data_IF_665540610024
#
_entry.id   IF_665540610024
#
_cell.length_a   1.000
_cell.length_b   1.000
_cell.length_c   1.000
_cell.angle_alpha   90.00
_cell.angle_beta   90.00
_cell.angle_gamma   90.00
#
_symmetry.space_group_name_H-M   'P 1'
#
loop_
_entity.id
_entity.type
_entity.pdbx_description
1 polymer ?
#
# COMPACT_ATOMS: atom_id res chain seq x y z
N UNK A 1 56.62 -6.25 -49.90
CA UNK A 1 55.57 -4.71 -49.04
C UNK A 1 54.29 -5.15 -48.40
N UNK A 2 53.83 -5.31 -47.04
CA UNK A 2 52.86 -5.46 -46.43
C UNK A 2 52.09 -4.08 -46.04
N UNK A 3 51.25 -3.99 -46.65
CA UNK A 3 49.92 -3.22 -46.15
C UNK A 3 49.53 -3.02 -44.82
N UNK A 4 49.88 -1.97 -43.53
CA UNK A 4 49.71 -1.99 -42.39
C UNK A 4 47.99 -1.16 -42.56
N UNK A 5 46.97 -1.98 -42.33
CA UNK A 5 45.53 -1.20 -41.98
C UNK A 5 45.32 -0.61 -41.13
N UNK A 6 44.98 0.92 -41.31
CA UNK A 6 45.11 1.43 -39.92
C UNK A 6 43.69 1.13 -38.84
N UNK A 7 44.49 0.84 -37.55
CA UNK A 7 43.29 0.90 -36.42
C UNK A 7 42.82 2.21 -35.97
N UNK A 8 41.42 2.40 -36.73
CA UNK A 8 40.23 3.34 -36.20
C UNK A 8 40.32 3.66 -34.57
N UNK A 9 41.54 4.19 -33.75
CA UNK A 9 41.02 4.55 -32.47
C UNK A 9 39.78 5.21 -32.42
N UNK A 10 38.62 4.82 -31.72
CA UNK A 10 37.25 5.59 -31.66
C UNK A 10 37.79 7.21 -30.73
N UNK A 11 37.66 7.98 -30.77
CA UNK A 11 37.68 9.41 -30.51
C UNK A 11 37.50 9.62 -29.13
N UNK A 12 38.03 10.17 -28.02
CA UNK A 12 37.34 10.13 -26.98
C UNK A 12 36.31 11.29 -26.45
N UNK A 13 35.91 12.17 -27.36
CA UNK A 13 34.23 12.42 -27.51
C UNK A 13 32.93 11.67 -27.93
N UNK A 14 33.30 10.51 -28.70
CA UNK A 14 32.20 9.12 -29.16
C UNK A 14 32.01 8.67 -27.65
N UNK A 15 33.39 8.24 -26.82
CA UNK A 15 32.75 7.22 -25.55
C UNK A 15 32.02 8.43 -24.53
N UNK A 16 32.88 10.03 -24.66
CA UNK A 16 32.02 10.92 -23.60
C UNK A 16 30.76 11.73 -24.12
N UNK A 17 29.89 10.98 -25.48
CA UNK A 17 28.80 11.25 -26.07
C UNK A 17 27.68 9.97 -25.86
N UNK A 18 28.37 8.95 -25.53
CA UNK A 18 27.81 7.60 -25.25
C UNK A 18 27.57 7.74 -23.99
N UNK A 19 28.38 8.12 -23.07
CA UNK A 19 28.54 8.34 -20.79
C UNK A 19 26.82 8.93 -21.21
N UNK A 20 27.56 9.94 -21.42
CA UNK A 20 26.11 11.30 -21.12
C UNK A 20 25.16 10.69 -21.35
N UNK A 21 24.80 9.90 -22.65
CA UNK A 21 23.08 9.36 -23.36
C UNK A 21 23.11 8.33 -22.07
N UNK A 22 23.88 7.50 -22.07
CA UNK A 22 23.80 6.05 -20.90
C UNK A 22 22.86 6.80 -19.35
N UNK A 23 23.94 7.52 -19.04
CA UNK A 23 23.54 8.42 -17.69
C UNK A 23 22.44 9.19 -17.50
N UNK A 24 21.77 9.92 -18.94
CA UNK A 24 20.60 10.75 -19.41
C UNK A 24 19.45 10.05 -19.20
N UNK A 25 19.59 8.76 -19.79
CA UNK A 25 18.70 7.81 -19.92
C UNK A 25 18.67 7.26 -18.65
N UNK A 26 19.50 6.63 -17.70
CA UNK A 26 19.10 6.09 -16.49
C UNK A 26 18.64 7.00 -15.24
N UNK A 27 18.83 8.41 -15.38
CA UNK A 27 18.90 9.47 -14.49
C UNK A 27 16.67 9.94 -15.15
N UNK A 28 16.55 9.88 -16.37
CA UNK A 28 14.68 9.93 -16.58
C UNK A 28 13.96 8.92 -16.04
N UNK A 29 14.40 7.49 -16.36
CA UNK A 29 14.10 6.21 -16.03
C UNK A 29 14.32 6.46 -14.09
N UNK A 30 15.22 6.72 -13.49
CA UNK A 30 15.00 6.75 -11.98
C UNK A 30 14.37 8.21 -11.79
N UNK A 31 14.07 9.16 -12.20
CA UNK A 31 13.11 9.84 -12.32
C UNK A 31 11.61 9.81 -11.83
N UNK A 32 11.27 9.37 -12.81
CA UNK A 32 9.80 8.88 -12.68
C UNK A 32 9.54 8.01 -11.60
N UNK A 33 10.40 6.97 -10.92
CA UNK A 33 10.45 6.27 -9.65
C UNK A 33 10.05 6.62 -8.34
N UNK A 34 10.54 7.59 -8.25
CA UNK A 34 10.28 8.48 -6.33
C UNK A 34 9.27 9.16 -6.72
N UNK A 35 8.60 10.10 -8.32
CA UNK A 35 7.42 10.68 -8.45
C UNK A 35 6.40 10.17 -8.04
N UNK A 36 6.36 8.41 -8.65
CA UNK A 36 5.36 7.07 -8.78
C UNK A 36 5.49 6.97 -7.00
N UNK A 37 6.73 6.61 -6.23
CA UNK A 37 6.77 6.29 -4.67
C UNK A 37 6.01 7.45 -4.03
N UNK A 38 6.36 8.57 -4.70
CA UNK A 38 5.51 10.14 -3.80
C UNK A 38 3.63 9.93 -3.88
N UNK A 39 3.34 9.85 -5.24
CA UNK A 39 2.24 9.97 -5.79
C UNK A 39 1.07 8.64 -4.83
N UNK A 40 1.66 7.51 -4.77
CA UNK A 40 1.16 6.05 -4.19
C UNK A 40 1.54 6.60 -2.90
N UNK A 41 2.31 7.29 -1.77
CA UNK A 41 2.77 7.73 -0.79
C UNK A 41 1.27 8.48 -0.50
N UNK A 42 1.09 9.52 -0.87
CA UNK A 42 0.49 10.62 -1.04
C UNK A 42 -1.27 9.86 -1.05
N UNK A 43 -1.29 8.84 -2.38
CA UNK A 43 -2.48 8.22 -2.39
C UNK A 43 -3.20 7.77 -0.58
N UNK A 44 -1.96 6.78 -0.16
CA UNK A 44 -2.10 6.28 1.04
C UNK A 44 -2.09 7.40 2.21
N UNK A 45 -1.89 8.34 1.77
CA UNK A 45 -1.94 9.72 3.53
C UNK A 45 -3.35 10.40 2.75
N UNK A 46 -3.83 10.38 2.18
CA UNK A 46 -5.31 10.93 1.73
C UNK A 46 -6.66 9.83 1.68
N UNK A 47 -5.92 8.43 2.04
CA UNK A 47 -7.19 7.55 1.30
C UNK A 47 -7.67 7.52 3.79
N UNK A 48 -9.03 8.02 3.50
CA UNK A 48 -10.09 7.83 4.43
C UNK A 48 -10.87 6.35 4.95
N UNK A 49 -10.91 5.49 5.73
CA UNK A 49 -11.26 4.59 6.19
C UNK A 49 -12.66 4.85 6.04
N UNK A 50 -13.71 4.12 5.05
CA UNK A 50 -15.31 3.98 4.76
C UNK A 50 -15.91 3.50 6.65
N UNK A 51 -16.15 4.61 7.12
CA UNK A 51 -17.11 4.60 8.33
C UNK A 51 -19.09 4.34 7.92
N UNK A 52 -19.91 3.88 8.21
CA UNK A 52 -21.29 4.30 8.29
C UNK A 52 -21.62 4.46 9.56
N UNK A 53 -23.03 4.73 10.00
CA UNK A 53 -23.63 5.24 11.37
C UNK A 53 -25.23 5.62 10.78
N UNK A 54 -26.20 4.24 10.16
CA UNK A 54 -27.48 5.06 9.95
C UNK A 54 -28.28 5.02 11.35
N UNK A 55 -29.11 5.58 11.37
CA UNK A 55 -30.17 6.36 12.44
C UNK A 55 -30.33 4.34 13.35
N UNK A 56 -30.66 3.78 12.81
CA UNK A 56 -31.76 2.53 13.81
C UNK A 56 -30.57 1.21 12.92
N UNK A 57 -29.18 0.72 13.14
CA UNK A 57 -28.42 0.17 12.70
C UNK A 57 -29.41 -1.62 12.61
N UNK A 58 -29.30 -2.00 11.88
CA UNK A 58 -30.11 -3.69 12.21
C UNK A 58 -28.69 -4.62 12.06
N UNK A 59 -27.40 -3.93 12.23
CA UNK A 59 -26.65 -4.88 12.37
C UNK A 59 -24.88 -3.88 12.52
N UNK A 60 -24.09 -4.39 13.13
CA UNK A 60 -22.82 -3.62 13.85
C UNK A 60 -21.50 -4.81 12.97
N UNK A 61 -20.73 -3.85 12.22
CA UNK A 61 -19.81 -4.38 11.48
C UNK A 61 -18.32 -4.08 11.78
N UNK A 62 -17.62 -4.57 12.68
CA UNK A 62 -16.41 -3.53 12.95
C UNK A 62 -15.06 -4.23 12.15
N UNK A 63 -14.58 -3.05 11.28
CA UNK A 63 -13.23 -3.33 10.11
C UNK A 63 -12.02 -2.84 11.34
N UNK A 64 -11.37 -3.67 11.22
CA UNK A 64 -9.77 -3.47 11.79
C UNK A 64 -8.62 -4.41 10.44
N UNK A 65 -7.67 -3.71 10.47
CA UNK A 65 -6.61 -4.20 9.39
C UNK A 65 -5.74 -2.98 8.89
N UNK A 66 -4.91 -3.44 8.06
CA UNK A 66 -4.26 -2.60 7.26
C UNK A 66 -4.76 -1.43 6.34
N UNK A 67 -3.79 -1.00 5.07
CA UNK A 67 -4.42 -0.35 4.12
C UNK A 67 -5.22 -1.43 3.19
N UNK A 68 -5.28 -2.40 3.22
CA UNK A 68 -6.40 -3.04 2.57
C UNK A 68 -7.74 -2.95 3.19
N UNK A 69 -7.80 -2.63 4.44
CA UNK A 69 -9.05 -2.73 5.38
C UNK A 69 -9.61 -0.72 5.01
N UNK A 70 -8.11 -0.37 5.26
CA UNK A 70 -8.43 1.40 4.81
C UNK A 70 -9.05 1.45 3.52
N UNK A 71 -8.99 0.67 2.42
CA UNK A 71 -9.05 0.97 0.91
C UNK A 71 -8.21 1.89 0.33
N UNK A 72 -6.23 1.93 0.70
CA UNK A 72 -6.15 2.32 0.02
C UNK A 72 -5.94 1.89 -1.61
N UNK A 73 -5.92 2.60 -2.28
CA UNK A 73 -5.84 2.77 -3.85
C UNK A 73 -7.37 2.60 -4.51
N UNK A 74 -8.65 2.61 -3.67
CA UNK A 74 -10.07 3.12 -4.52
C UNK A 74 -9.85 4.64 -4.52
N UNK A 75 -10.42 4.88 -5.29
CA UNK A 75 -11.01 6.07 -5.77
C UNK A 75 -11.93 6.87 -4.94
N UNK A 76 -12.14 6.52 -3.94
CA UNK A 76 -13.00 6.80 -3.11
C UNK A 76 -13.00 6.08 -1.51
N UNK A 77 -13.47 6.58 -0.60
CA UNK A 77 -14.00 5.62 0.53
C UNK A 77 -15.07 4.91 0.46
N UNK A 78 -15.96 5.05 -0.53
CA UNK A 78 -17.43 4.36 -0.72
C UNK A 78 -17.16 3.37 -1.73
N UNK A 79 -15.83 3.03 -2.63
CA UNK A 79 -14.98 2.72 -4.08
C UNK A 79 -14.58 1.30 -2.66
N UNK A 80 -14.15 1.56 -1.75
CA UNK A 80 -13.38 0.36 -0.55
C UNK A 80 -14.31 -0.90 -0.56
N UNK A 81 -13.67 -1.97 0.21
CA UNK A 81 -14.21 -3.44 0.46
C UNK A 81 -15.27 -3.36 1.66
N UNK A 82 -14.37 -2.24 2.56
CA UNK A 82 -15.83 -1.70 3.13
C UNK A 82 -16.75 -0.62 2.83
N UNK A 83 -16.70 -0.29 2.01
CA UNK A 83 -17.60 1.14 1.44
C UNK A 83 -18.29 0.23 0.36
N UNK A 84 -18.11 -0.80 -0.58
CA UNK A 84 -18.85 -1.81 -0.85
C UNK A 84 -19.82 -2.29 -0.19
N UNK A 85 -19.34 -3.40 0.83
CA UNK A 85 -20.29 -3.34 2.23
C UNK A 85 -21.23 -2.70 2.57
N UNK A 86 -21.11 -1.39 2.89
CA UNK A 86 -21.76 -0.81 3.41
C UNK A 86 -23.01 0.12 2.25
N UNK A 87 -23.00 -0.38 0.88
CA UNK A 87 -23.58 -0.10 -0.07
C UNK A 87 -24.87 -1.28 -0.48
N UNK A 88 -24.38 -2.67 -0.57
CA UNK A 88 -25.16 -3.85 0.09
C UNK A 88 -25.83 -3.63 1.25
N UNK A 89 -25.29 -3.19 2.36
CA UNK A 89 -25.89 -3.23 3.40
C UNK A 89 -26.00 -1.73 3.95
N UNK A 90 -27.00 -0.70 3.86
CA UNK A 90 -27.19 0.55 3.64
C UNK A 90 -27.55 0.55 5.48
N UNK A 91 -28.23 -0.27 6.17
CA UNK A 91 -28.74 -0.28 7.46
C UNK A 91 -27.83 -0.75 8.60
N UNK A 92 -26.29 -1.22 8.07
CA UNK A 92 -25.46 -1.71 8.93
C UNK A 92 -24.75 -0.55 9.54
N UNK A 93 -24.03 -0.04 10.60
CA UNK A 93 -23.22 0.05 11.48
C UNK A 93 -22.04 -0.52 10.70
N UNK A 94 -20.99 0.60 10.16
CA UNK A 94 -19.59 0.55 9.57
C UNK A 94 -18.70 0.61 10.53
N UNK A 95 -18.11 0.47 11.60
CA UNK A 95 -16.73 1.52 12.19
C UNK A 95 -15.51 0.79 11.59
N UNK A 96 -14.54 1.18 10.99
CA UNK A 96 -13.78 1.34 10.36
C UNK A 96 -12.29 1.68 11.57
N UNK A 97 -11.44 1.04 12.18
CA UNK A 97 -10.32 1.39 12.71
C UNK A 97 -9.76 1.00 12.17
N UNK A 98 -9.54 0.62 11.34
CA UNK A 98 -8.24 0.07 10.34
C UNK A 98 -6.96 1.39 10.03
N UNK A 99 -5.81 0.78 9.71
CA UNK A 99 -4.32 2.11 9.67
C UNK A 99 -3.83 1.77 8.67
N UNK A 100 -3.21 2.37 7.69
CA UNK A 100 -2.29 2.09 6.78
C UNK A 100 -0.88 1.67 7.05
N UNK A 101 -0.45 0.94 6.70
CA UNK A 101 0.46 0.32 6.68
C UNK A 101 0.80 -0.62 8.60
N UNK A 102 -0.62 -0.97 8.81
CA UNK A 102 -0.63 -2.01 9.94
C UNK A 102 0.02 -3.26 10.37
N UNK A 103 0.66 -3.17 10.79
CA UNK A 103 1.24 -5.18 11.20
C UNK A 103 -0.17 -5.86 12.06
N UNK A 104 0.19 -7.39 12.22
CA UNK A 104 -0.67 -7.94 12.68
C UNK A 104 -0.96 -7.52 14.22
N UNK A 105 -0.10 -7.16 15.08
CA UNK A 105 0.44 -6.66 16.24
C UNK A 105 -0.35 -5.34 16.61
N UNK A 106 -0.28 -4.20 15.73
CA UNK A 106 -1.60 -3.44 15.20
C UNK A 106 -2.28 -3.42 15.25
N UNK A 107 -3.41 -4.44 14.45
CA UNK A 107 -4.32 -4.99 14.37
C UNK A 107 -4.79 -5.46 15.98
N UNK A 108 -4.13 -6.48 16.07
CA UNK A 108 -4.28 -6.30 17.77
C UNK A 108 -5.23 -5.72 19.44
N UNK A 109 -4.00 -4.51 18.70
CA UNK A 109 -4.66 -3.11 19.28
C UNK A 109 -5.89 -2.53 18.87
N UNK A 110 -5.67 -2.50 17.53
CA UNK A 110 -7.20 -2.01 16.91
C UNK A 110 -8.73 -2.91 17.95
N UNK A 111 -8.41 -4.12 17.83
CA UNK A 111 -9.58 -5.58 18.70
C UNK A 111 -9.47 -4.22 20.08
N UNK A 112 -8.23 -4.39 20.63
CA UNK A 112 -8.55 -4.30 22.07
C UNK A 112 -9.33 -2.70 22.13
N UNK A 113 -9.09 -1.97 21.66
CA UNK A 113 -9.52 -0.83 21.69
C UNK A 113 -10.71 0.09 21.11
N UNK A 114 -11.38 -1.40 20.57
CA UNK A 114 -12.58 -1.05 19.69
C UNK A 114 -13.78 -1.24 20.89
N UNK A 115 -14.84 -0.37 20.81
CA UNK A 115 -15.61 -0.69 21.78
C UNK A 115 -16.37 -1.82 21.31
N UNK A 116 -17.51 -2.91 22.85
CA UNK A 116 -17.92 -3.91 22.23
C UNK A 116 -19.08 -4.08 21.60
N UNK A 117 -19.73 -4.88 21.26
CA UNK A 117 -21.19 -5.21 20.85
C UNK A 117 -21.22 -5.48 19.03
N UNK A 118 -20.25 -5.67 18.76
CA UNK A 118 -20.18 -6.08 17.16
C UNK A 118 -20.69 -7.52 17.01
N UNK A 119 -21.91 -6.94 15.72
CA UNK A 119 -22.60 -8.85 15.53
C UNK A 119 -20.98 -9.26 14.65
N UNK A 120 -20.11 -8.44 13.85
CA UNK A 120 -19.30 -9.60 12.96
C UNK A 120 -17.80 -8.25 13.21
N UNK A 121 -16.76 -8.94 13.49
CA UNK A 121 -15.79 -8.43 12.73
C UNK A 121 -15.24 -9.18 11.53
N UNK A 122 -14.51 -7.98 10.36
CA UNK A 122 -13.61 -8.19 9.43
C UNK A 122 -12.08 -7.64 9.57
N UNK A 123 -11.21 -8.44 9.69
CA UNK A 123 -9.93 -8.43 9.55
C UNK A 123 -8.86 -8.09 8.32
N UNK A 124 -8.52 -7.53 7.85
CA UNK A 124 -7.92 -7.41 6.46
C UNK A 124 -6.50 -7.23 7.09
N UNK A 125 -5.24 -7.80 6.74
CA UNK A 125 -3.91 -7.19 6.78
C UNK A 125 -2.73 -8.41 6.98
N UNK A 126 -1.69 -8.26 7.07
CA UNK A 126 -0.86 -9.42 7.64
C UNK A 126 0.02 -9.45 6.46
N UNK A 127 -0.21 -8.71 4.95
CA UNK A 127 0.77 -8.14 4.10
C UNK A 127 2.00 -7.53 4.50
N UNK A 128 2.10 -6.46 5.81
CA UNK A 128 3.11 -5.57 6.19
C UNK A 128 3.92 -6.40 6.92
N UNK A 129 3.27 -7.38 7.46
CA UNK A 129 4.30 -8.55 8.31
C UNK A 129 5.25 -9.33 7.60
N UNK A 130 4.71 -10.13 6.20
CA UNK A 130 5.10 -10.48 5.41
C UNK A 130 6.54 -9.47 4.90
N UNK A 131 6.25 -9.00 4.39
CA UNK A 131 7.02 -7.54 3.48
C UNK A 131 8.06 -7.37 4.51
N UNK A 132 7.85 -6.96 5.29
CA UNK A 132 8.87 -6.54 6.60
C UNK A 132 9.36 -7.63 7.44
N UNK A 133 8.97 -8.77 7.26
CA UNK A 133 9.61 -10.52 7.58
C UNK A 133 9.56 -10.45 9.14
N UNK A 134 8.73 -10.20 9.49
CA UNK A 134 8.02 -10.31 10.94
C UNK A 134 8.30 -11.84 11.25
N UNK A 135 9.11 -12.21 12.28
CA UNK A 135 9.42 -13.94 12.76
C UNK A 135 8.18 -14.13 12.92
N UNK A 136 7.88 -15.55 12.66
CA UNK A 136 6.95 -16.48 12.87
C UNK A 136 6.78 -16.40 14.54
N UNK A 137 7.75 -16.56 15.40
CA UNK A 137 7.61 -16.78 16.93
C UNK A 137 7.07 -15.21 16.97
N UNK A 138 7.45 -13.95 16.79
CA UNK A 138 6.38 -12.98 17.01
C UNK A 138 5.04 -12.90 16.55
N UNK A 139 4.74 -13.31 15.11
CA UNK A 139 3.32 -13.38 14.45
C UNK A 139 2.66 -14.35 15.71
N UNK A 140 2.57 -15.72 15.64
CA UNK A 140 2.17 -16.87 16.30
C UNK A 140 1.08 -16.53 17.78
N UNK A 141 2.04 -15.82 18.54
CA UNK A 141 1.29 -15.50 19.23
C UNK A 141 -0.17 -13.90 19.33
N UNK A 142 0.04 -13.52 18.40
CA UNK A 142 -0.78 -12.31 18.53
C UNK A 142 -2.09 -13.05 17.08
N UNK A 143 -1.90 -14.32 17.34
CA UNK A 143 -3.03 -14.86 16.20
C UNK A 143 -4.06 -16.35 17.58
N UNK A 144 -3.28 -16.38 18.62
CA UNK A 144 -4.30 -16.69 19.77
C UNK A 144 -5.36 -16.31 20.56
#
# INVERSE_FOLDING_TARGET
>A
MPYKRPTRRPSSTRRLATLAAVVAGALLVTACAPWRIWTAAELARESQPYTAQPAQPTKRLLVVGDSTAVGTGAATPAESLPGLIGQQHPQWRIDNLATNGAKFGDIVQQLETAPKGYDLVLVLGGGNDVIRFTAEDTLRPQLQ
#
